data_IF_843226931947
#
_entry.id   IF_843226931947
#
_cell.length_a   1.000
_cell.length_b   1.000
_cell.length_c   1.000
_cell.angle_alpha   90.00
_cell.angle_beta   90.00
_cell.angle_gamma   90.00
#
_symmetry.space_group_name_H-M   'P 1'
#
loop_
_entity.id
_entity.type
_entity.pdbx_description
1 polymer ?
#
# COMPACT_ATOMS: atom_id res chain seq x y z
N UNK A 1 42.19 52.71 57.91
CA UNK A 1 41.46 52.59 56.47
C UNK A 1 41.52 51.69 55.61
N UNK A 2 40.52 50.53 55.32
CA UNK A 2 40.81 49.67 54.44
C UNK A 2 40.77 47.90 54.32
N UNK A 3 39.90 47.64 55.01
CA UNK A 3 38.79 46.75 53.95
C UNK A 3 39.54 45.16 54.25
N UNK A 4 38.39 44.19 54.97
CA UNK A 4 38.77 43.09 55.12
C UNK A 4 37.28 42.21 53.92
N UNK A 5 38.34 41.87 53.09
CA UNK A 5 37.17 40.97 51.97
C UNK A 5 37.03 39.88 52.29
N UNK A 6 35.86 39.81 52.48
CA UNK A 6 35.36 37.97 52.95
C UNK A 6 34.96 37.26 51.04
N UNK A 7 35.63 36.61 51.35
CA UNK A 7 35.25 35.04 50.50
C UNK A 7 34.47 34.48 50.40
N UNK A 8 33.14 34.48 50.10
CA UNK A 8 32.06 33.54 50.34
C UNK A 8 32.42 32.67 49.07
N UNK A 9 32.64 31.41 49.47
CA UNK A 9 32.79 30.11 48.61
C UNK A 9 31.00 29.69 48.63
N UNK A 10 30.89 29.97 47.38
CA UNK A 10 29.80 29.22 46.65
C UNK A 10 29.86 27.93 46.10
N UNK A 11 29.56 27.14 47.05
CA UNK A 11 29.15 25.67 46.74
C UNK A 11 28.10 25.55 45.05
N UNK A 12 28.52 25.10 44.58
CA UNK A 12 27.87 25.29 43.57
C UNK A 12 27.54 23.17 43.49
N UNK A 13 26.21 23.11 43.75
CA UNK A 13 25.77 21.54 43.91
C UNK A 13 25.32 21.39 42.30
N UNK A 14 26.21 20.61 41.96
CA UNK A 14 26.09 19.80 40.59
C UNK A 14 25.01 18.74 40.98
N UNK A 15 23.58 19.27 40.54
CA UNK A 15 22.79 18.32 40.38
C UNK A 15 23.34 17.06 39.54
N UNK A 16 23.23 15.70 39.63
CA UNK A 16 23.59 14.92 38.74
C UNK A 16 22.09 15.15 37.28
N UNK A 17 22.33 15.53 36.51
CA UNK A 17 21.38 15.02 35.32
C UNK A 17 21.19 13.72 35.36
N UNK A 18 20.22 12.98 35.85
CA UNK A 18 19.66 11.74 35.45
C UNK A 18 19.11 12.01 34.64
N UNK A 19 19.84 11.97 33.72
CA UNK A 19 19.25 11.40 31.62
C UNK A 19 18.44 10.29 32.01
N UNK A 20 17.16 10.55 32.37
CA UNK A 20 16.22 9.24 32.09
C UNK A 20 16.43 8.59 31.17
N UNK A 21 17.32 7.25 30.86
CA UNK A 21 17.09 6.43 29.49
C UNK A 21 15.89 6.71 29.61
N UNK A 22 14.93 7.05 28.00
CA UNK A 22 14.08 7.19 27.32
C UNK A 22 13.98 5.64 26.99
N UNK A 23 13.00 5.02 27.97
CA UNK A 23 12.65 3.63 27.90
C UNK A 23 12.09 3.20 26.49
N UNK A 24 13.27 3.02 25.81
CA UNK A 24 13.11 2.72 24.28
C UNK A 24 12.33 0.79 24.02
N UNK A 25 10.57 1.65 23.37
CA UNK A 25 10.08 0.92 23.33
C UNK A 25 10.45 -0.37 21.83
N UNK A 26 10.48 -1.65 22.26
CA UNK A 26 10.54 -2.33 21.17
C UNK A 26 9.55 -2.54 20.44
N UNK A 27 8.93 -2.60 19.15
CA UNK A 27 7.66 -2.98 18.29
C UNK A 27 7.24 -3.97 18.24
N UNK A 28 8.55 -5.17 17.91
CA UNK A 28 8.53 -6.88 18.46
C UNK A 28 9.44 -7.05 19.28
N UNK A 29 8.79 -8.54 19.79
CA UNK A 29 10.10 -9.44 20.29
C UNK A 29 10.35 -10.47 19.10
N UNK A 30 11.80 -11.06 19.07
CA UNK A 30 12.13 -12.08 18.27
C UNK A 30 11.91 -13.24 18.86
N UNK A 31 10.89 -14.30 18.76
CA UNK A 31 10.61 -15.80 19.25
C UNK A 31 11.70 -16.49 18.68
N UNK A 32 11.85 -17.36 19.45
CA UNK A 32 12.69 -18.40 19.45
C UNK A 32 12.82 -19.50 18.23
N UNK A 33 13.45 -19.64 17.31
CA UNK A 33 13.20 -20.46 15.85
C UNK A 33 12.96 -21.58 16.20
N UNK A 34 11.08 -21.60 16.10
CA UNK A 34 10.52 -23.10 16.63
C UNK A 34 10.33 -23.56 15.49
N UNK A 35 10.42 -24.79 14.54
CA UNK A 35 10.46 -24.89 13.26
C UNK A 35 8.65 -25.07 13.03
N UNK A 36 8.26 -23.80 13.04
CA UNK A 36 6.93 -23.58 11.80
C UNK A 36 7.14 -23.24 10.55
N UNK A 37 6.61 -23.32 9.47
CA UNK A 37 6.88 -23.21 8.16
C UNK A 37 6.18 -21.69 8.20
N UNK A 38 7.16 -20.91 7.72
CA UNK A 38 6.57 -19.21 7.44
C UNK A 38 5.21 -19.52 6.62
N UNK A 39 3.77 -18.76 6.70
CA UNK A 39 2.94 -18.65 5.91
C UNK A 39 2.52 -18.22 4.85
N UNK A 40 3.81 -18.07 3.85
CA UNK A 40 4.01 -17.59 2.83
C UNK A 40 4.34 -18.26 1.89
N UNK A 41 3.67 -18.44 0.50
CA UNK A 41 4.40 -19.01 -0.51
C UNK A 41 5.62 -18.11 -1.81
N UNK A 42 5.77 -17.21 -0.81
CA UNK A 42 6.31 -16.13 -1.57
C UNK A 42 8.21 -16.62 -1.65
N UNK A 43 9.08 -16.59 -2.35
CA UNK A 43 10.82 -16.73 -2.11
C UNK A 43 11.21 -15.88 -0.91
N UNK A 44 11.35 -16.55 0.18
CA UNK A 44 11.92 -15.70 1.34
C UNK A 44 13.38 -15.90 1.28
N UNK A 45 14.58 -15.13 1.70
CA UNK A 45 15.77 -15.20 2.63
C UNK A 45 15.57 -16.25 3.63
N UNK A 46 14.96 -15.30 4.67
CA UNK A 46 14.49 -15.62 5.76
C UNK A 46 13.09 -15.14 6.67
N UNK A 47 12.55 -16.30 7.74
CA UNK A 47 11.79 -16.32 8.60
C UNK A 47 11.57 -15.67 9.48
N UNK A 48 11.02 -14.95 10.80
CA UNK A 48 10.99 -15.73 12.13
C UNK A 48 9.97 -14.94 12.60
N UNK A 49 8.88 -15.94 13.81
CA UNK A 49 8.04 -15.33 14.32
C UNK A 49 8.63 -14.55 15.27
N UNK A 50 7.59 -13.47 15.58
CA UNK A 50 7.77 -12.25 15.77
C UNK A 50 6.60 -11.96 17.35
N UNK A 51 6.40 -11.68 18.45
CA UNK A 51 5.66 -11.67 19.37
C UNK A 51 5.21 -9.94 19.25
N UNK A 52 4.35 -9.36 18.51
CA UNK A 52 3.89 -7.91 18.16
C UNK A 52 3.53 -7.08 19.18
N UNK A 53 3.90 -6.09 19.81
CA UNK A 53 3.42 -5.17 20.43
C UNK A 53 2.77 -3.86 19.85
N UNK A 54 1.33 -4.21 20.13
CA UNK A 54 0.28 -2.61 18.78
C UNK A 54 0.17 -1.68 19.99
N UNK A 55 0.12 -2.19 21.30
CA UNK A 55 0.34 -1.10 22.53
C UNK A 55 1.14 0.24 22.34
N UNK A 56 2.82 -0.47 22.03
CA UNK A 56 3.84 -0.14 21.65
C UNK A 56 3.69 0.97 20.75
N UNK A 57 3.14 0.39 19.53
CA UNK A 57 2.68 1.19 17.96
C UNK A 57 2.02 2.47 18.31
N UNK A 58 1.05 2.07 19.01
CA UNK A 58 0.04 3.18 19.15
C UNK A 58 0.48 4.33 20.32
N UNK A 59 1.52 4.22 21.36
CA UNK A 59 2.38 4.95 21.95
C UNK A 59 3.14 5.57 21.21
N UNK A 60 3.45 5.26 19.80
CA UNK A 60 4.03 6.06 18.61
C UNK A 60 5.34 7.05 19.50
N UNK A 61 6.47 6.69 19.91
CA UNK A 61 7.73 7.02 20.54
C UNK A 61 8.28 7.99 19.51
N UNK A 62 9.00 9.01 19.77
CA UNK A 62 9.55 9.54 18.32
C UNK A 62 11.14 8.43 17.61
N UNK A 63 10.98 7.47 18.75
CA UNK A 63 12.10 6.05 17.60
C UNK A 63 11.76 5.09 18.62
N UNK A 64 11.26 4.60 17.28
CA UNK A 64 10.77 2.90 17.47
C UNK A 64 12.12 1.77 17.52
N UNK A 65 12.47 0.78 18.22
CA UNK A 65 13.23 -0.22 18.03
C UNK A 65 12.58 -1.29 17.06
N UNK A 66 13.24 -1.75 15.92
CA UNK A 66 12.83 -2.47 15.53
C UNK A 66 13.99 -3.80 15.46
N UNK A 67 13.65 -5.04 16.19
CA UNK A 67 14.64 -5.88 16.23
C UNK A 67 14.67 -6.93 14.89
N UNK A 68 16.05 -6.92 14.50
CA UNK A 68 15.90 -7.86 13.27
C UNK A 68 17.19 -8.87 13.88
N UNK A 69 17.01 -10.14 13.27
CA UNK A 69 18.44 -11.41 13.51
C UNK A 69 19.72 -10.88 13.54
N UNK A 70 20.04 -10.21 12.45
CA UNK A 70 21.24 -9.54 12.57
C UNK A 70 21.19 -8.29 13.54
N UNK A 71 20.63 -7.90 14.29
CA UNK A 71 20.82 -6.74 15.01
C UNK A 71 19.58 -6.22 15.33
N UNK A 72 20.05 -4.62 16.05
CA UNK A 72 18.58 -4.18 16.05
C UNK A 72 18.83 -3.10 14.77
N UNK A 73 17.59 -2.07 14.47
CA UNK A 73 17.30 -0.86 13.78
C UNK A 73 16.66 0.31 14.51
N UNK A 74 16.82 0.85 14.55
CA UNK A 74 15.91 2.32 14.88
C UNK A 74 14.84 2.65 13.67
N UNK A 75 13.57 3.64 13.98
CA UNK A 75 12.80 4.21 12.91
C UNK A 75 12.42 5.12 13.51
N UNK A 76 12.56 6.71 12.87
CA UNK A 76 12.05 7.28 13.18
C UNK A 76 10.55 7.77 13.02
N UNK A 77 10.02 7.58 14.44
CA UNK A 77 7.95 7.40 13.89
C UNK A 77 7.91 8.99 13.09
N UNK A 78 7.21 9.15 12.08
CA UNK A 78 6.62 9.94 11.39
C UNK A 78 5.05 10.74 11.51
N UNK A 79 4.46 9.54 11.91
CA UNK A 79 2.90 9.84 11.81
C UNK A 79 2.32 8.00 12.24
N UNK A 80 0.71 8.81 13.17
CA UNK A 80 -0.19 7.84 13.22
C UNK A 80 -0.99 8.52 12.59
N UNK A 81 -1.46 7.32 12.03
CA UNK A 81 -2.89 7.66 11.54
C UNK A 81 -4.40 6.60 11.69
N UNK A 82 -5.18 7.54 12.61
CA UNK A 82 -6.56 6.55 12.99
C UNK A 82 -7.37 6.25 11.56
N UNK A 83 -7.97 5.02 11.36
CA UNK A 83 -8.78 4.44 10.63
C UNK A 83 -9.95 4.29 11.58
N UNK A 84 -9.97 3.57 12.89
CA UNK A 84 -10.99 3.25 13.42
C UNK A 84 -10.42 3.12 14.46
N UNK A 85 -11.54 2.29 15.90
CA UNK A 85 -10.99 2.71 17.30
C UNK A 85 -9.91 1.53 17.75
N UNK A 86 -10.15 0.19 16.64
CA UNK A 86 -9.47 -0.73 16.53
C UNK A 86 -8.36 -0.79 15.71
N UNK A 87 -8.40 0.43 14.61
CA UNK A 87 -7.48 0.28 13.55
C UNK A 87 -6.21 1.26 13.09
N UNK A 88 -5.23 1.08 13.28
CA UNK A 88 -4.51 2.51 13.07
C UNK A 88 -3.25 2.29 12.03
N UNK A 89 -2.34 3.08 11.39
CA UNK A 89 -1.02 2.89 11.15
C UNK A 89 -0.05 3.79 11.29
N UNK A 90 0.98 2.76 12.14
CA UNK A 90 2.44 3.83 12.48
C UNK A 90 3.28 3.98 11.14
N UNK A 91 3.83 5.30 10.68
CA UNK A 91 4.38 5.23 9.75
C UNK A 91 6.14 5.11 10.10
N UNK A 92 6.87 5.27 9.68
CA UNK A 92 8.38 5.43 9.96
C UNK A 92 9.37 5.65 8.85
N UNK A 93 10.72 5.96 9.41
CA UNK A 93 11.55 5.70 8.46
C UNK A 93 12.69 5.16 9.15
N UNK A 94 13.50 4.58 8.60
CA UNK A 94 14.89 3.71 8.72
C UNK A 94 16.47 5.12 8.58
N UNK A 95 15.78 5.68 8.21
CA UNK A 95 17.37 6.97 7.55
C UNK A 95 16.11 8.18 8.01
N UNK A 96 17.14 9.52 8.04
CA UNK A 96 16.49 10.99 7.86
C UNK A 96 15.74 11.23 6.61
N UNK A 97 16.45 10.60 5.95
CA UNK A 97 16.44 11.24 4.29
C UNK A 97 14.83 10.44 4.14
N UNK A 98 14.07 9.72 4.49
CA UNK A 98 13.29 9.33 4.30
C UNK A 98 13.05 7.78 2.94
N UNK A 99 14.12 7.41 2.38
CA UNK A 99 14.61 6.20 1.27
C UNK A 99 14.09 5.53 1.64
N UNK A 100 13.89 4.86 2.90
CA UNK A 100 13.88 3.87 4.12
C UNK A 100 12.81 3.47 4.67
N UNK A 101 11.10 3.99 4.44
CA UNK A 101 10.08 3.97 5.32
C UNK A 101 9.76 2.14 5.84
N UNK A 102 9.48 2.59 6.77
CA UNK A 102 8.86 1.62 7.84
C UNK A 102 7.60 1.47 8.04
N UNK A 103 6.18 0.62 7.76
CA UNK A 103 4.81 0.95 7.55
C UNK A 103 4.34 0.04 8.11
N UNK A 104 3.23 0.03 9.26
CA UNK A 104 2.83 -1.03 10.24
C UNK A 104 1.30 -0.76 10.23
N UNK A 105 0.20 -1.61 9.88
CA UNK A 105 -0.80 -1.28 9.72
C UNK A 105 -1.38 -2.66 10.72
N UNK A 106 -2.06 -2.04 11.69
CA UNK A 106 -2.99 -3.02 12.99
C UNK A 106 -4.20 -2.65 12.73
N UNK A 107 -4.95 -4.09 12.89
CA UNK A 107 -6.13 -4.03 13.61
C UNK A 107 -6.32 -5.38 14.33
N UNK A 108 -7.41 -4.42 15.83
CA UNK A 108 -7.12 -4.94 16.53
C UNK A 108 -5.80 -5.70 17.29
N UNK A 109 -5.57 -6.62 17.42
CA UNK A 109 -4.25 -7.42 17.83
C UNK A 109 -2.87 -7.66 16.78
N UNK A 110 -3.61 -7.73 15.34
CA UNK A 110 -3.19 -8.22 14.43
C UNK A 110 -1.92 -7.02 13.75
N UNK A 111 -0.76 -7.26 13.28
CA UNK A 111 0.06 -6.27 12.89
C UNK A 111 0.54 -7.03 11.35
N UNK A 112 0.23 -5.95 10.89
CA UNK A 112 1.11 -6.30 8.88
C UNK A 112 1.81 -5.22 8.59
N UNK A 113 2.17 -5.33 7.23
CA UNK A 113 3.40 -4.03 7.20
C UNK A 113 4.47 -4.62 6.46
N UNK A 114 5.47 -3.43 5.81
CA UNK A 114 6.64 -3.92 5.00
C UNK A 114 7.60 -3.00 5.59
N UNK A 115 8.87 -2.97 5.89
CA UNK A 115 10.05 -2.40 6.10
C UNK A 115 10.86 -1.99 5.01
N UNK A 116 11.40 -1.07 3.88
CA UNK A 116 12.37 -0.89 2.87
C UNK A 116 13.63 -0.88 3.83
N UNK A 117 14.60 -1.51 3.38
CA UNK A 117 15.79 -1.50 4.18
C UNK A 117 16.97 -1.29 3.31
N UNK A 118 18.41 -0.73 3.30
CA UNK A 118 19.41 -1.05 2.00
C UNK A 118 19.30 -2.21 1.42
N UNK A 119 19.09 -3.45 2.23
CA UNK A 119 19.57 -4.43 1.74
C UNK A 119 18.56 -5.32 0.97
N UNK A 120 17.00 -4.68 1.37
CA UNK A 120 15.53 -5.21 0.89
C UNK A 120 14.41 -4.96 1.35
N UNK A 121 13.01 -5.75 1.13
CA UNK A 121 12.40 -5.75 1.78
C UNK A 121 12.07 -6.67 3.06
N UNK A 122 11.80 -6.23 3.84
CA UNK A 122 11.18 -6.77 5.47
C UNK A 122 9.61 -6.71 4.83
N UNK A 123 8.86 -7.86 5.17
CA UNK A 123 7.56 -7.94 5.73
C UNK A 123 7.08 -8.41 7.17
N UNK A 124 6.24 -7.81 7.55
CA UNK A 124 5.48 -8.55 9.15
C UNK A 124 3.99 -8.47 8.32
N UNK A 125 4.29 -10.41 8.48
CA UNK A 125 2.87 -10.64 7.49
C UNK A 125 2.39 -11.92 8.97
N UNK A 126 0.76 -11.04 8.92
CA UNK A 126 -0.03 -11.87 10.32
C UNK A 126 0.36 -13.54 10.81
N UNK A 127 0.08 -13.95 11.37
CA UNK A 127 0.08 -15.10 12.20
C UNK A 127 -0.59 -15.80 12.28
N UNK A 128 -1.47 -17.07 12.14
CA UNK A 128 -2.41 -18.25 12.46
C UNK A 128 -2.75 -17.74 14.20
N UNK A 129 -1.51 -17.74 14.95
CA UNK A 129 -1.45 -17.60 16.20
C UNK A 129 -1.49 -15.76 16.95
N UNK A 130 -2.59 -16.07 17.52
CA UNK A 130 -3.00 -14.72 17.95
C UNK A 130 -1.68 -13.63 19.25
N UNK A 131 -1.72 -12.65 18.61
CA UNK A 131 -0.75 -11.44 18.92
C UNK A 131 0.82 -12.06 18.21
N UNK A 132 1.22 -12.99 17.19
CA UNK A 132 2.11 -13.27 16.73
C UNK A 132 2.12 -12.83 15.14
N UNK A 133 3.14 -12.46 14.89
CA UNK A 133 3.24 -11.66 12.88
C UNK A 133 4.83 -12.92 12.68
N UNK A 134 5.09 -12.93 11.48
CA UNK A 134 6.18 -13.33 10.89
C UNK A 134 6.92 -11.95 9.65
N UNK A 135 7.78 -12.01 10.40
CA UNK A 135 9.11 -10.85 10.01
C UNK A 135 9.86 -11.77 9.15
N UNK A 136 9.51 -11.31 7.33
CA UNK A 136 10.05 -12.28 6.30
C UNK A 136 11.04 -11.25 5.95
N UNK A 137 12.33 -11.16 5.29
CA UNK A 137 12.65 -10.96 4.88
C UNK A 137 12.51 -11.62 3.09
N UNK A 138 12.44 -11.05 2.46
CA UNK A 138 11.57 -11.28 1.11
C UNK A 138 12.78 -11.21 -0.07
N UNK A 139 13.12 -12.46 -0.97
CA UNK A 139 13.89 -12.48 -1.82
C UNK A 139 13.49 -11.75 -3.39
N UNK A 140 13.73 -10.74 -3.15
CA UNK A 140 13.36 -10.03 -4.55
C UNK A 140 13.60 -10.43 -5.56
N UNK A 141 14.79 -10.95 -5.53
CA UNK A 141 15.04 -10.99 -7.50
C UNK A 141 14.39 -12.63 -7.48
N UNK A 142 13.46 -13.41 -6.91
CA UNK A 142 12.84 -14.69 -7.33
C UNK A 142 11.21 -14.74 -6.59
N UNK A 143 11.00 -13.30 -6.58
CA UNK A 143 9.22 -12.95 -6.16
C UNK A 143 8.91 -13.43 -7.78
N UNK A 144 7.40 -13.51 -7.81
CA UNK A 144 7.31 -13.86 -9.01
C UNK A 144 6.50 -12.08 -9.54
N UNK A 145 6.20 -12.56 -11.12
CA UNK A 145 5.94 -11.25 -11.81
C UNK A 145 4.26 -11.62 -11.60
N UNK A 146 4.05 -10.30 -11.25
CA UNK A 146 2.11 -10.11 -11.39
C UNK A 146 2.16 -10.44 -12.88
N UNK A 147 0.72 -10.97 -13.47
CA UNK A 147 0.21 -11.13 -14.71
C UNK A 147 0.30 -10.07 -15.53
N UNK A 148 0.13 -10.28 -16.45
CA UNK A 148 0.40 -8.88 -17.88
C UNK A 148 -0.88 -8.12 -17.83
N UNK A 149 -1.20 -6.69 -17.77
CA UNK A 149 -2.16 -6.51 -17.52
C UNK A 149 -3.87 -6.83 -18.80
N UNK A 150 -5.16 -6.97 -18.03
CA UNK A 150 -5.87 -7.18 -19.56
C UNK A 150 -6.69 -5.81 -19.65
N UNK A 151 -6.28 -5.74 -21.56
CA UNK A 151 -6.85 -5.01 -22.01
C UNK A 151 -8.63 -5.17 -22.28
N UNK A 152 -9.39 -3.93 -21.02
CA UNK A 152 -10.58 -4.37 -21.53
C UNK A 152 -11.86 -4.37 -22.62
N UNK A 153 -10.71 -3.97 -24.01
CA UNK A 153 -11.13 -3.57 -25.03
C UNK A 153 -11.77 -2.27 -25.11
N UNK A 154 -12.81 -1.84 -26.17
CA UNK A 154 -13.56 -0.20 -26.13
C UNK A 154 -14.55 -0.39 -24.74
N UNK A 155 -14.20 0.38 -24.63
CA UNK A 155 -15.29 0.64 -23.14
C UNK A 155 -16.50 1.55 -23.58
N UNK A 156 -17.79 0.85 -23.67
CA UNK A 156 -18.75 2.01 -23.42
C UNK A 156 -19.48 2.77 -22.43
N UNK A 157 -19.66 3.80 -23.48
CA UNK A 157 -19.90 4.85 -22.13
C UNK A 157 -21.67 5.19 -21.66
N UNK A 158 -21.27 3.94 -20.47
CA UNK A 158 -22.46 3.99 -19.41
C UNK A 158 -22.92 4.94 -19.16
N UNK A 159 -23.66 5.90 -19.68
CA UNK A 159 -24.64 6.94 -19.48
C UNK A 159 -25.16 6.91 -17.96
N UNK A 160 -24.77 6.12 -17.30
CA UNK A 160 -25.79 6.32 -15.69
C UNK A 160 -25.38 7.81 -15.59
N UNK A 161 -27.23 8.35 -15.69
CA UNK A 161 -27.76 9.70 -14.63
C UNK A 161 -26.72 10.64 -15.09
N UNK A 162 -26.99 11.55 -16.40
CA UNK A 162 -26.95 12.69 -16.21
C UNK A 162 -27.87 13.75 -15.55
N UNK A 163 -27.21 13.74 -14.25
CA UNK A 163 -28.00 14.69 -13.33
C UNK A 163 -27.87 15.75 -13.40
N UNK A 164 -28.55 16.75 -13.12
CA UNK A 164 -28.60 18.52 -13.98
C UNK A 164 -27.43 18.73 -13.42
N UNK A 165 -26.56 19.70 -14.91
CA UNK A 165 -25.57 19.99 -14.73
C UNK A 165 -24.95 20.98 -14.00
N UNK A 166 -25.69 21.65 -12.70
CA UNK A 166 -25.05 21.95 -11.74
C UNK A 166 -24.87 21.45 -10.46
N UNK A 167 -25.70 19.82 -10.34
CA UNK A 167 -25.21 19.50 -8.91
C UNK A 167 -24.46 18.10 -9.25
N UNK A 168 -23.89 17.73 -9.99
CA UNK A 168 -22.95 17.07 -10.30
C UNK A 168 -21.52 17.63 -9.61
N UNK A 169 -21.13 19.10 -10.11
CA UNK A 169 -20.10 19.60 -9.65
C UNK A 169 -19.55 19.86 -8.33
N UNK A 170 -20.76 19.74 -7.33
CA UNK A 170 -20.54 20.02 -6.16
C UNK A 170 -20.30 18.76 -5.62
N UNK A 171 -20.30 17.21 -6.06
CA UNK A 171 -20.14 16.05 -5.62
C UNK A 171 -18.63 15.69 -6.04
N UNK A 172 -18.21 16.44 -7.04
CA UNK A 172 -16.87 15.80 -7.99
C UNK A 172 -15.43 15.98 -6.89
N UNK A 173 -15.35 14.52 -6.67
CA UNK A 173 -13.89 14.69 -6.13
C UNK A 173 -12.94 15.31 -6.63
N UNK A 174 -11.88 16.35 -5.45
CA UNK A 174 -10.72 16.67 -6.04
C UNK A 174 -9.80 15.94 -6.95
N UNK A 175 -9.86 14.78 -6.74
CA UNK A 175 -8.68 13.69 -6.83
C UNK A 175 -7.79 13.33 -6.22
N UNK A 176 -7.84 13.97 -5.01
CA UNK A 176 -7.09 13.80 -4.04
C UNK A 176 -6.89 12.70 -3.31
N UNK A 177 -8.55 11.95 -2.98
CA UNK A 177 -8.38 10.93 -3.15
C UNK A 177 -9.87 9.75 -3.82
N UNK A 178 -8.83 8.55 -3.73
CA UNK A 178 -9.73 7.57 -4.17
C UNK A 178 -10.11 6.76 -3.64
N UNK A 179 -11.65 6.40 -3.50
CA UNK A 179 -12.31 5.30 -2.49
C UNK A 179 -11.97 3.91 -2.93
N UNK A 180 -11.46 2.95 -2.24
CA UNK A 180 -10.94 1.43 -2.59
C UNK A 180 -11.78 0.84 -1.62
N UNK A 181 -12.66 0.03 -2.52
CA UNK A 181 -13.17 -1.34 -1.52
C UNK A 181 -11.92 -2.22 -1.74
N UNK A 182 -11.78 -2.88 -0.54
CA UNK A 182 -10.94 -4.48 -0.78
C UNK A 182 -11.85 -5.39 0.04
N UNK A 183 -12.02 -6.35 -1.34
CA UNK A 183 -12.52 -7.56 -0.80
C UNK A 183 -11.61 -8.37 -0.54
N UNK A 184 -11.92 -9.65 0.17
CA UNK A 184 -11.27 -10.86 0.67
C UNK A 184 -11.81 -12.20 0.98
N UNK A 185 -11.73 -13.01 0.05
CA UNK A 185 -11.95 -14.08 -0.17
C UNK A 185 -12.33 -15.30 1.19
N UNK A 186 -13.24 -16.42 1.86
CA UNK A 186 -12.93 -17.11 2.41
C UNK A 186 -11.42 -17.69 2.80
N UNK A 187 -11.32 -17.94 1.80
CA UNK A 187 -9.53 -19.34 1.99
C UNK A 187 -8.49 -18.04 2.00
N UNK A 188 -8.60 -16.42 1.85
CA UNK A 188 -7.72 -15.96 2.46
C UNK A 188 -7.68 -15.28 3.40
N UNK A 189 -9.02 -14.65 4.28
CA UNK A 189 -9.34 -14.72 5.71
C UNK A 189 -8.58 -16.05 6.26
N UNK A 190 -8.55 -17.19 6.27
CA UNK A 190 -8.54 -18.22 7.22
C UNK A 190 -6.75 -18.57 6.67
N UNK A 191 -6.57 -18.11 5.27
CA UNK A 191 -5.20 -18.37 5.39
C UNK A 191 -4.42 -17.00 5.84
N UNK A 192 -5.01 -15.96 6.39
CA UNK A 192 -4.45 -15.08 7.14
C UNK A 192 -4.56 -15.12 8.71
N UNK A 193 -4.89 -16.13 9.54
CA UNK A 193 -5.87 -16.43 10.84
C UNK A 193 -6.57 -15.68 11.18
N UNK A 194 -7.77 -15.10 10.59
CA UNK A 194 -8.98 -14.80 10.94
C UNK A 194 -8.91 -13.28 10.24
N UNK A 195 -10.34 -12.65 10.45
CA UNK A 195 -10.81 -11.46 10.33
C UNK A 195 -9.99 -10.09 10.42
N UNK A 196 -9.38 -9.98 11.59
CA UNK A 196 -8.39 -8.82 12.12
C UNK A 196 -6.89 -9.22 11.20
N UNK A 197 -6.66 -10.78 11.24
CA UNK A 197 -5.05 -10.64 10.53
C UNK A 197 -5.49 -9.87 8.95
N UNK A 198 -6.39 -10.88 8.29
CA UNK A 198 -6.88 -10.52 6.93
C UNK A 198 -6.88 -8.64 6.61
N UNK A 199 -7.80 -8.43 7.67
CA UNK A 199 -7.42 -7.08 7.59
C UNK A 199 -6.26 -5.72 8.05
N UNK A 200 -5.88 -6.52 8.84
CA UNK A 200 -4.34 -5.82 8.80
C UNK A 200 -3.71 -5.62 7.60
N UNK A 201 -3.76 -7.07 6.98
CA UNK A 201 -2.92 -6.69 5.65
C UNK A 201 -3.69 -6.52 4.56
N UNK A 202 -5.38 -6.52 4.36
CA UNK A 202 -5.56 -5.19 3.30
C UNK A 202 -5.30 -3.83 3.99
N UNK A 203 -5.31 -3.71 5.11
CA UNK A 203 -4.71 -2.14 5.39
C UNK A 203 -3.62 -1.95 5.30
N UNK A 204 -2.51 -2.45 5.10
CA UNK A 204 -1.19 -2.43 5.01
C UNK A 204 -0.72 -2.81 3.20
N UNK A 205 -1.69 -2.96 2.40
CA UNK A 205 -1.65 -3.02 0.91
C UNK A 205 -2.08 -1.52 0.69
N UNK A 206 -2.86 -1.41 0.91
CA UNK A 206 -3.23 0.62 1.16
C UNK A 206 -2.54 1.59 1.51
N UNK A 207 -2.08 0.96 2.22
CA UNK A 207 -0.66 2.33 3.14
C UNK A 207 0.54 2.29 2.50
N UNK A 208 0.79 1.03 2.24
CA UNK A 208 1.76 0.62 1.27
C UNK A 208 1.96 1.33 0.09
N UNK A 209 0.65 1.27 -0.56
CA UNK A 209 0.36 2.18 -1.51
C UNK A 209 0.10 3.75 -1.02
N UNK A 210 -0.19 4.18 -0.09
CA UNK A 210 -0.15 5.36 0.15
C UNK A 210 1.63 5.86 0.24
N UNK A 211 2.22 4.95 0.84
CA UNK A 211 3.93 5.64 1.11
C UNK A 211 4.02 5.88 -0.70
N UNK A 212 3.90 4.72 -1.53
CA UNK A 212 4.19 4.66 -3.13
C UNK A 212 3.69 6.13 -3.63
N UNK A 213 3.01 6.17 -3.53
CA UNK A 213 1.92 7.82 -4.13
C UNK A 213 3.21 8.79 -3.35
N UNK A 214 3.29 9.02 -2.48
CA UNK A 214 4.27 10.14 -1.37
C UNK A 214 5.35 10.19 -2.12
N UNK A 215 6.27 8.80 -1.70
CA UNK A 215 7.66 8.43 -2.05
C UNK A 215 7.59 8.99 -3.67
N UNK A 216 6.39 9.24 -4.71
CA UNK A 216 6.54 9.52 -6.12
C UNK A 216 6.54 10.87 -6.30
N UNK A 217 5.95 11.98 -4.84
CA UNK A 217 5.77 13.10 -5.37
C UNK A 217 4.21 12.89 -6.39
N UNK A 218 3.35 12.41 -5.71
CA UNK A 218 2.00 12.12 -7.10
C UNK A 218 1.44 12.68 -5.39
N UNK A 219 0.00 13.33 -5.92
CA UNK A 219 -1.32 13.79 -5.36
C UNK A 219 -2.13 13.34 -4.47
N UNK A 220 -2.65 12.22 -5.17
CA UNK A 220 -3.36 11.22 -4.82
C UNK A 220 -3.46 10.54 -3.97
N UNK A 221 -4.61 9.57 -3.12
CA UNK A 221 -4.27 8.96 -2.09
C UNK A 221 -5.12 7.84 -1.79
N UNK A 222 -4.95 7.20 -1.62
CA UNK A 222 -6.31 5.15 -1.56
C UNK A 222 -7.18 5.99 0.04
N UNK A 223 -8.11 5.85 -0.05
CA UNK A 223 -9.32 5.89 1.21
C UNK A 223 -9.71 4.74 1.16
N UNK A 224 -9.80 3.96 1.95
CA UNK A 224 -10.39 2.75 2.67
C UNK A 224 -12.05 3.03 2.59
N UNK A 225 -12.80 2.41 1.92
CA UNK A 225 -14.38 2.68 1.89
C UNK A 225 -14.37 1.08 2.44
N UNK A 226 -14.19 0.30 2.34
CA UNK A 226 -14.64 -1.18 3.01
C UNK A 226 -13.33 -1.91 2.69
N UNK A 227 -13.30 -2.97 4.37
CA UNK A 227 -12.60 -4.09 3.59
C UNK A 227 -13.86 -5.25 4.18
N UNK A 228 -13.91 -5.94 3.04
CA UNK A 228 -15.11 -6.84 3.12
C UNK A 228 -14.85 -8.32 2.94
N UNK A 229 -15.65 -9.35 3.33
CA UNK A 229 -15.82 -10.79 2.84
C UNK A 229 -16.22 -10.46 1.58
N UNK A 230 -15.97 -11.67 0.97
CA UNK A 230 -16.68 -11.93 -0.62
C UNK A 230 -17.07 -13.47 -0.04
N UNK A 231 -18.20 -13.35 0.40
CA UNK A 231 -18.99 -14.85 0.79
C UNK A 231 -19.10 -15.85 -0.44
N UNK A 232 -18.55 -17.31 -0.53
CA UNK A 232 -19.20 -17.74 -1.66
C UNK A 232 -17.59 -17.95 -2.80
N UNK A 233 -16.80 -16.98 -2.28
CA UNK A 233 -15.98 -16.95 -3.39
C UNK A 233 -15.14 -18.18 -3.43
N UNK A 234 -14.65 -19.02 -4.48
CA UNK A 234 -13.86 -20.25 -4.76
C UNK A 234 -12.76 -19.66 -5.54
N UNK A 235 -11.45 -19.81 -5.17
CA UNK A 235 -10.61 -19.66 -5.74
C UNK A 235 -9.62 -20.42 -6.77
N UNK A 236 -9.20 -20.10 -7.80
CA UNK A 236 -8.39 -21.10 -8.15
C UNK A 236 -8.90 -22.06 -9.13
N UNK A 237 -9.79 -22.35 -9.53
CA UNK A 237 -11.08 -22.65 -10.00
C UNK A 237 -10.78 -21.84 -12.14
N UNK A 238 -9.96 -21.37 -11.81
CA UNK A 238 -9.97 -21.50 -13.91
C UNK A 238 -8.67 -20.70 -13.35
N UNK A 239 -8.42 -19.79 -14.91
CA UNK A 239 -7.34 -18.90 -15.27
C UNK A 239 -7.65 -17.36 -14.46
N UNK A 240 -5.98 -17.13 -14.05
CA UNK A 240 -6.26 -15.77 -13.44
C UNK A 240 -7.37 -15.00 -14.23
N UNK A 241 -6.76 -13.97 -15.72
CA UNK A 241 -8.05 -13.83 -16.21
C UNK A 241 -9.67 -14.26 -16.37
N UNK A 242 -9.76 -15.74 -16.32
CA UNK A 242 -10.89 -15.27 -16.16
C UNK A 242 -11.62 -15.51 -14.83
N UNK A 243 -11.02 -15.65 -13.88
CA UNK A 243 -11.27 -15.08 -12.11
C UNK A 243 -11.53 -13.89 -12.41
N UNK A 244 -10.53 -12.72 -13.10
CA UNK A 244 -10.63 -11.37 -13.22
C UNK A 244 -11.86 -11.01 -13.79
N UNK A 245 -12.57 -11.93 -15.05
CA UNK A 245 -13.88 -11.49 -15.69
C UNK A 245 -14.90 -12.00 -14.70
N UNK A 246 -15.24 -12.95 -14.10
CA UNK A 246 -15.53 -13.68 -13.05
C UNK A 246 -15.99 -12.20 -11.72
N UNK A 247 -15.39 -11.53 -11.40
CA UNK A 247 -15.22 -11.27 -10.06
C UNK A 247 -15.70 -9.42 -10.63
N UNK A 248 -15.38 -9.07 -12.13
CA UNK A 248 -15.89 -8.20 -12.68
C UNK A 248 -17.45 -7.95 -12.75
N UNK A 249 -17.73 -9.31 -12.81
CA UNK A 249 -19.30 -9.59 -13.10
C UNK A 249 -19.92 -10.03 -11.71
N UNK A 250 -19.61 -9.88 -10.64
CA UNK A 250 -19.80 -10.41 -9.63
C UNK A 250 -21.17 -9.49 -8.95
N UNK A 251 -22.28 -9.78 -9.18
CA UNK A 251 -23.24 -9.03 -8.79
C UNK A 251 -23.01 -8.69 -6.73
N UNK A 252 -22.86 -9.41 -6.00
CA UNK A 252 -22.40 -8.67 -4.29
C UNK A 252 -21.36 -7.82 -4.93
N UNK A 253 -20.15 -8.25 -5.49
CA UNK A 253 -18.86 -7.26 -5.64
C UNK A 253 -19.46 -5.74 -6.20
N UNK A 254 -20.75 -5.93 -7.01
CA UNK A 254 -21.21 -4.45 -7.89
C UNK A 254 -22.30 -3.47 -6.92
N UNK A 255 -22.80 -4.72 -6.46
CA UNK A 255 -23.48 -3.97 -4.69
C UNK A 255 -23.21 -3.51 -3.77
N UNK A 256 -22.15 -4.06 -3.58
CA UNK A 256 -21.10 -3.43 -2.18
C UNK A 256 -20.63 -2.25 -2.73
N UNK A 257 -19.68 -2.64 -3.67
CA UNK A 257 -19.09 -0.99 -4.69
C UNK A 257 -20.12 0.07 -4.81
N UNK A 258 -21.09 -0.21 -5.14
CA UNK A 258 -22.18 0.66 -5.35
C UNK A 258 -22.51 1.35 -3.78
N UNK A 259 -22.69 0.65 -2.96
CA UNK A 259 -23.57 0.87 -1.78
C UNK A 259 -22.14 1.81 -1.29
N UNK A 260 -20.82 1.30 -1.33
CA UNK A 260 -20.29 2.43 -0.61
C UNK A 260 -18.90 3.08 -1.06
N UNK A 261 -19.92 3.39 -2.63
CA UNK A 261 -19.61 4.63 -3.61
C UNK A 261 -18.38 4.26 -4.15
N UNK A 262 -17.50 3.11 -4.03
CA UNK A 262 -15.66 3.06 -4.29
C UNK A 262 -15.90 3.12 -5.80
N UNK A 263 -14.61 4.02 -5.55
CA UNK A 263 -14.00 4.17 -7.27
C UNK A 263 -13.49 2.73 -8.06
N UNK A 264 -12.72 2.28 -7.15
CA UNK A 264 -11.85 1.35 -7.36
C UNK A 264 -12.43 -0.18 -6.49
N UNK A 265 -11.89 -1.13 -6.89
CA UNK A 265 -11.64 -2.37 -6.40
C UNK A 265 -11.52 -3.77 -6.11
N UNK A 266 -10.54 -4.30 -5.18
CA UNK A 266 -9.84 -5.34 -5.42
C UNK A 266 -10.31 -6.66 -4.93
N UNK A 267 -10.24 -7.75 -4.84
CA UNK A 267 -10.32 -9.12 -4.25
C UNK A 267 -8.85 -9.65 -3.78
N UNK A 268 -8.54 -9.88 -2.20
CA UNK A 268 -6.91 -10.86 -1.79
C UNK A 268 -7.53 -12.06 -1.87
N UNK A 269 -6.76 -12.37 -2.23
CA UNK A 269 -6.85 -14.53 -2.34
C UNK A 269 -5.85 -14.57 -1.83
N UNK A 270 -5.96 -16.29 -1.24
CA UNK A 270 -5.25 -16.92 -0.77
C UNK A 270 -3.74 -17.76 -1.64
N UNK A 271 -4.97 -17.74 -2.91
CA UNK A 271 -3.97 -18.38 -3.95
C UNK A 271 -4.25 -18.27 -6.17
N UNK A 272 -3.60 -17.00 -6.11
CA UNK A 272 -3.44 -16.91 -7.87
C UNK A 272 -3.23 -17.72 -8.44
N UNK A 273 -3.84 -18.42 -9.50
CA UNK A 273 -2.94 -19.17 -10.28
C UNK A 273 -2.02 -18.73 -10.79
N UNK A 274 -0.34 -18.80 -11.01
CA UNK A 274 0.30 -18.66 -11.83
C UNK A 274 0.44 -16.69 -11.42
N UNK A 275 0.40 -16.56 -10.80
CA UNK A 275 0.46 -14.60 -10.88
C UNK A 275 0.59 -13.95 -9.07
N UNK A 276 0.99 -13.09 -9.17
CA UNK A 276 0.65 -12.11 -7.89
C UNK A 276 -0.45 -11.31 -7.88
N UNK A 277 -0.80 -11.47 -8.94
CA UNK A 277 -1.26 -10.38 -9.18
C UNK A 277 -2.36 -10.18 -11.09
N UNK A 278 -3.57 -9.69 -11.19
CA UNK A 278 -4.31 -9.31 -12.47
C UNK A 278 -5.17 -7.84 -11.99
N UNK A 279 -4.77 -6.98 -12.93
CA UNK A 279 -5.82 -5.91 -13.12
C UNK A 279 -5.95 -5.56 -15.15
N UNK A 280 -7.26 -5.00 -14.92
CA UNK A 280 -7.20 -4.25 -16.07
C UNK A 280 -6.66 -3.13 -16.20
N UNK A 281 -6.31 -2.60 -17.54
CA UNK A 281 -5.40 -1.83 -17.80
C UNK A 281 -6.15 -0.26 -18.40
N UNK A 282 -5.81 1.16 -18.03
CA UNK A 282 -7.27 1.99 -18.76
C UNK A 282 -5.92 2.78 -19.66
N UNK A 283 -5.79 2.05 -21.12
CA UNK A 283 -5.13 2.94 -21.93
C UNK A 283 -5.68 3.60 -22.72
N UNK A 284 -7.32 4.34 -22.03
CA UNK A 284 -7.68 5.10 -23.07
C UNK A 284 -8.79 6.06 -21.59
N UNK A 285 -7.79 6.93 -20.73
CA UNK A 285 -8.35 7.85 -20.00
C UNK A 285 -9.88 8.26 -20.31
N UNK A 286 -10.63 7.98 -18.94
CA UNK A 286 -12.13 8.35 -19.04
C UNK A 286 -12.83 7.62 -17.98
N UNK A 287 -14.41 8.09 -17.96
CA UNK A 287 -14.94 7.46 -17.32
C UNK A 287 -15.85 6.13 -17.44
N UNK A 288 -15.55 5.24 -18.70
CA UNK A 288 -15.80 4.54 -19.64
C UNK A 288 -14.74 3.50 -19.15
N UNK A 289 -13.82 3.75 -18.41
CA UNK A 289 -13.25 2.47 -17.84
C UNK A 289 -13.64 2.25 -16.06
N UNK A 290 -14.57 2.62 -15.26
CA UNK A 290 -14.95 2.64 -14.12
C UNK A 290 -15.58 1.07 -14.12
N UNK A 291 -16.15 0.67 -15.07
CA UNK A 291 -16.74 -0.73 -14.99
C UNK A 291 -15.51 -1.73 -14.86
N UNK A 292 -14.16 -1.61 -15.16
CA UNK A 292 -13.21 -2.09 -15.31
C UNK A 292 -12.07 -2.06 -14.46
N UNK A 293 -12.11 -0.97 -13.45
CA UNK A 293 -11.19 -1.01 -12.67
C UNK A 293 -11.70 -1.52 -11.35
N UNK A 294 -10.92 -2.69 -11.39
CA UNK A 294 -10.89 -3.43 -10.78
C UNK A 294 -9.62 -4.51 -10.76
N UNK A 295 -9.41 -5.12 -9.67
CA UNK A 295 -8.01 -6.21 -9.40
C UNK A 295 -7.99 -7.66 -8.89
N UNK A 296 -7.33 -8.21 -9.31
CA UNK A 296 -7.35 -9.20 -7.82
C UNK A 296 -5.79 -10.06 -7.64
N UNK A 297 -5.30 -10.04 -6.17
CA UNK A 297 -4.15 -9.79 -5.81
C UNK A 297 -4.01 -10.86 -5.05
N UNK A 298 -2.92 -11.78 -5.20
CA UNK A 298 -2.37 -12.82 -3.99
C UNK A 298 -2.09 -12.04 -2.56
N UNK A 299 -2.77 -12.47 -1.81
CA UNK A 299 -2.17 -12.00 -0.26
C UNK A 299 -0.77 -11.74 0.17
N UNK A 300 -0.30 -13.06 -0.01
CA UNK A 300 1.38 -13.32 0.20
C UNK A 300 2.15 -11.72 -0.59
N UNK A 301 1.62 -11.47 -1.70
CA UNK A 301 2.29 -10.73 -2.90
C UNK A 301 1.97 -9.25 -2.48
N UNK A 302 0.81 -8.49 -1.80
CA UNK A 302 -0.08 -7.47 -1.54
C UNK A 302 1.04 -6.38 -0.95
N UNK A 303 1.47 -6.89 -0.46
CA UNK A 303 2.53 -5.48 0.66
C UNK A 303 4.14 -5.83 0.34
N UNK A 304 4.96 -6.80 0.53
CA UNK A 304 6.10 -6.47 0.50
C UNK A 304 6.72 -6.68 -1.31
N UNK A 305 5.64 -7.12 -1.44
CA UNK A 305 5.93 -7.26 -3.63
C UNK A 305 5.72 -6.03 -4.37
N UNK A 306 4.93 -5.30 -3.27
CA UNK A 306 4.23 -3.98 -3.96
C UNK A 306 2.97 -4.50 -5.07
N UNK A 307 2.22 -5.69 -5.12
CA UNK A 307 1.56 -6.51 -6.18
C UNK A 307 0.30 -5.53 -5.97
N UNK A 308 -0.15 -5.53 -5.14
CA UNK A 308 -2.09 -4.55 -4.73
C UNK A 308 -1.92 -3.33 -5.55
N UNK A 309 -1.23 -2.42 -4.94
CA UNK A 309 -0.61 -1.40 -5.82
C UNK A 309 -0.06 -1.20 -7.46
N UNK A 310 0.74 -2.65 -7.64
CA UNK A 310 1.00 -2.41 -9.05
C UNK A 310 -0.27 -2.93 -10.00
N UNK A 311 -1.70 -3.23 -9.75
CA UNK A 311 -2.34 -3.92 -10.05
C UNK A 311 -3.46 -2.53 -10.19
N UNK A 312 -3.26 -1.78 -9.25
CA UNK A 312 -4.14 -0.26 -9.21
C UNK A 312 -3.26 0.33 -9.79
N UNK A 313 -2.30 0.50 -10.18
CA UNK A 313 -1.50 1.16 -11.37
C UNK A 313 -1.70 0.89 -12.39
N UNK A 314 -2.11 -0.43 -12.86
CA UNK A 314 -3.02 -0.36 -14.31
C UNK A 314 -4.15 -0.25 -14.37
N UNK A 315 -4.96 -0.21 -13.42
CA UNK A 315 -6.30 1.04 -13.24
C UNK A 315 -6.33 2.14 -13.84
N UNK A 316 -5.26 2.47 -13.23
CA UNK A 316 -5.15 4.33 -13.44
C UNK A 316 -4.18 4.02 -14.62
N UNK A 317 -4.28 3.35 -15.80
CA UNK A 317 -3.73 3.12 -16.64
C UNK A 317 -1.76 2.93 -16.91
N UNK A 318 -1.36 2.80 -16.08
CA UNK A 318 0.28 2.44 -15.99
C UNK A 318 0.55 1.26 -17.03
N UNK A 319 1.87 1.39 -17.34
CA UNK A 319 2.17 0.03 -17.97
C UNK A 319 3.49 -0.27 -16.86
N UNK A 320 3.81 -1.34 -17.85
CA UNK A 320 5.18 -2.42 -17.08
C UNK A 320 6.32 -0.89 -17.64
N UNK A 321 7.55 -1.88 -17.26
CA UNK A 321 8.92 -1.04 -18.11
C UNK A 321 8.68 -1.13 -19.88
N UNK A 322 9.27 -0.69 -20.42
CA UNK A 322 8.99 -0.71 -21.49
C UNK A 322 9.57 -2.05 -22.54
N UNK A 323 10.56 -2.99 -22.00
CA UNK A 323 10.61 -4.03 -22.12
C UNK A 323 9.56 -5.29 -22.03
N UNK A 324 8.87 -4.71 -20.75
CA UNK A 324 7.68 -5.78 -20.51
C UNK A 324 6.36 -5.21 -20.78
N UNK A 325 6.09 -4.05 -21.42
CA UNK A 325 4.91 -3.57 -21.47
C UNK A 325 4.49 -3.37 -23.05
N UNK A 326 3.56 -2.43 -23.15
CA UNK A 326 3.12 -2.04 -24.63
C UNK A 326 4.08 -1.03 -25.40
N UNK A 327 3.62 -0.82 -26.31
CA UNK A 327 4.73 0.20 -27.20
C UNK A 327 3.92 1.28 -26.69
N UNK A 328 4.66 2.60 -26.90
CA UNK A 328 4.48 3.87 -26.24
C UNK A 328 3.55 4.57 -26.72
N UNK A 329 3.04 4.20 -28.20
CA UNK A 329 1.78 4.65 -28.68
C UNK A 329 0.49 4.05 -28.56
N UNK A 330 0.48 3.39 -27.78
CA UNK A 330 -0.25 2.24 -27.16
C UNK A 330 -0.73 2.45 -25.59
N UNK A 331 0.46 3.01 -25.06
CA UNK A 331 0.04 3.13 -23.81
C UNK A 331 -1.28 4.39 -23.13
N UNK A 332 -1.47 4.63 -22.31
CA UNK A 332 -2.70 5.82 -21.68
C UNK A 332 -1.84 7.45 -22.15
N UNK A 333 -0.62 7.01 -21.72
CA UNK A 333 0.44 8.10 -22.30
C UNK A 333 1.89 7.78 -22.91
N UNK A 334 2.42 8.48 -23.86
CA UNK A 334 3.63 8.18 -24.54
C UNK A 334 4.96 7.64 -23.35
N UNK A 335 4.97 8.02 -22.03
CA UNK A 335 5.58 8.00 -20.54
C UNK A 335 4.86 6.83 -19.55
N UNK A 336 4.31 6.48 -19.53
CA UNK A 336 3.09 6.00 -18.52
C UNK A 336 3.56 4.49 -18.28
N UNK A 337 5.41 4.48 -18.08
CA UNK A 337 6.10 3.43 -17.69
C UNK A 337 6.70 3.11 -16.53
N UNK A 338 6.94 1.97 -16.00
CA UNK A 338 7.74 1.52 -15.09
C UNK A 338 9.48 2.09 -15.19
N UNK A 339 10.32 1.88 -14.55
CA UNK A 339 11.60 2.61 -14.31
C UNK A 339 12.39 1.05 -13.06
N UNK A 340 13.96 1.32 -13.75
CA UNK A 340 14.48 0.52 -13.34
C UNK A 340 15.98 1.10 -13.27
N UNK A 341 17.10 1.41 -12.31
CA UNK A 341 18.38 1.49 -12.18
C UNK A 341 18.88 0.25 -11.98
N UNK A 342 19.84 -0.40 -13.41
CA UNK A 342 20.62 -1.56 -12.93
C UNK A 342 21.94 -1.13 -13.51
N UNK A 343 23.20 -2.24 -12.95
CA UNK A 343 24.48 -2.21 -12.93
C UNK A 343 25.07 -1.35 -11.45
N UNK A 344 24.04 -1.08 -10.65
CA UNK A 344 25.00 -0.26 -9.94
C UNK A 344 25.21 -0.90 -8.64
N UNK A 345 25.75 -2.41 -8.37
CA UNK A 345 25.54 -3.43 -7.41
C UNK A 345 23.98 -2.96 -6.31
N UNK A 346 24.26 -2.85 -5.02
CA UNK A 346 23.20 -2.86 -3.54
C UNK A 346 22.21 -1.51 -4.51
N UNK A 347 22.69 -0.55 -4.79
CA UNK A 347 22.19 0.58 -5.29
C UNK A 347 21.19 0.49 -6.55
N UNK A 348 20.96 -1.18 -7.46
CA UNK A 348 20.22 -1.25 -8.12
C UNK A 348 18.41 -1.52 -7.74
N UNK A 349 17.84 -0.85 -8.67
CA UNK A 349 16.13 -0.98 -8.08
C UNK A 349 15.44 -0.74 -8.73
N UNK A 350 14.17 -1.20 -8.80
CA UNK A 350 12.48 -1.43 -9.96
C UNK A 350 11.69 -0.61 -8.88
N UNK A 351 11.26 0.42 -10.05
CA UNK A 351 9.85 0.76 -9.46
C UNK A 351 8.54 0.04 -9.14
N UNK A 352 7.55 -0.19 -8.52
CA UNK A 352 6.49 -0.65 -8.66
C UNK A 352 6.28 -1.27 -10.21
N UNK A 353 5.92 -0.66 -11.03
CA UNK A 353 5.51 -1.22 -12.28
C UNK A 353 6.79 -1.85 -12.97
N UNK A 354 7.87 -1.80 -12.59
CA UNK A 354 8.76 -2.26 -13.60
C UNK A 354 8.87 -4.11 -13.21
N UNK A 355 9.49 -4.30 -13.77
CA UNK A 355 9.28 -6.56 -13.77
C UNK A 355 11.33 -6.13 -13.54
N UNK A 356 11.35 -7.55 -12.91
CA UNK A 356 12.94 -7.66 -12.60
C UNK A 356 13.76 -7.09 -13.94
N UNK A 357 14.76 -6.31 -13.64
CA UNK A 357 16.10 -5.81 -14.31
C UNK A 357 16.45 -6.93 -14.97
N UNK A 358 16.76 -6.85 -16.27
CA UNK A 358 17.63 -7.96 -17.37
C UNK A 358 18.57 -8.78 -16.62
N UNK A 359 19.60 -7.95 -15.89
CA UNK A 359 21.32 -7.99 -14.96
C UNK A 359 20.43 -8.78 -13.72
N UNK A 360 19.32 -8.78 -13.47
CA UNK A 360 19.09 -9.20 -12.01
C UNK A 360 19.45 -8.21 -10.89
N UNK A 361 19.35 -8.49 -9.66
CA UNK A 361 19.39 -7.89 -8.33
C UNK A 361 18.98 -6.53 -8.04
N UNK A 362 18.03 -6.11 -8.92
CA UNK A 362 17.35 -4.97 -8.38
C UNK A 362 15.79 -5.02 -7.57
N UNK A 363 16.44 -4.84 -6.50
CA UNK A 363 14.87 -4.71 -5.62
C UNK A 363 13.79 -3.42 -5.74
N UNK A 364 12.28 -4.18 -5.79
CA UNK A 364 11.51 -3.45 -5.87
C UNK A 364 11.46 -2.55 -4.92
N UNK A 365 11.30 -1.13 -5.20
CA UNK A 365 11.49 0.17 -4.16
C UNK A 365 9.61 0.30 -4.13
N UNK A 366 9.50 1.11 -2.76
CA UNK A 366 8.09 1.87 -2.81
C UNK A 366 8.15 2.96 -3.59
N UNK A 367 8.46 3.39 -4.87
CA UNK A 367 7.63 4.48 -5.84
C UNK A 367 7.35 3.50 -6.95
N UNK A 368 6.44 4.51 -7.53
CA UNK A 368 6.23 4.67 -8.95
C UNK A 368 7.11 5.45 -9.64
N UNK A 369 7.37 5.50 -10.91
CA UNK A 369 8.29 6.23 -11.91
C UNK A 369 8.09 7.61 -12.03
N UNK A 370 9.07 8.07 -11.49
CA UNK A 370 9.27 10.12 -11.68
C UNK A 370 10.22 10.29 -11.95
N UNK A 371 10.75 11.16 -12.77
CA UNK A 371 12.11 11.97 -12.93
C UNK A 371 12.30 13.33 -12.24
N UNK A 372 11.26 13.59 -11.38
CA UNK A 372 11.26 14.53 -9.99
C UNK A 372 11.55 13.99 -8.85
N UNK A 373 11.71 12.54 -8.44
CA UNK A 373 12.18 11.99 -7.24
C UNK A 373 13.46 10.85 -7.44
N UNK A 374 14.13 11.46 -6.72
CA UNK A 374 15.65 10.23 -6.50
C UNK A 374 15.66 9.30 -5.54
N UNK A 375 15.97 8.45 -5.41
CA UNK A 375 16.51 6.91 -4.81
C UNK A 375 17.91 6.56 -4.50
N UNK A 376 18.40 6.55 -3.71
CA UNK A 376 19.58 6.52 -3.79
C UNK A 376 20.37 7.47 -4.37
N UNK A 377 20.54 8.39 -4.72
CA UNK A 377 20.88 9.17 -5.66
C UNK A 377 20.75 9.08 -7.30
N UNK A 378 20.03 8.16 -7.29
CA UNK A 378 19.29 7.98 -8.95
C UNK A 378 18.15 8.43 -9.46
N UNK A 379 17.49 9.28 -10.22
CA UNK A 379 16.58 9.54 -10.66
C UNK A 379 15.84 8.39 -10.66
N UNK A 380 14.10 8.22 -10.47
CA UNK A 380 13.21 7.14 -10.12
C UNK A 380 12.42 6.91 -11.92
N UNK A 381 12.73 7.93 -12.79
CA UNK A 381 12.13 7.77 -13.90
C UNK A 381 13.09 8.35 -14.68
N UNK A 382 12.63 8.67 -16.19
CA UNK A 382 13.00 9.85 -17.63
C UNK A 382 11.95 9.98 -17.73
N UNK A 383 12.42 11.79 -18.00
CA UNK A 383 11.22 12.45 -18.84
C UNK A 383 11.14 12.23 -20.11
N UNK A 384 9.68 12.52 -20.28
CA UNK A 384 8.85 12.13 -21.36
C UNK A 384 8.74 10.11 -21.70
N UNK A 385 9.26 9.93 -20.66
CA UNK A 385 9.56 8.42 -21.45
C UNK A 385 9.07 7.10 -20.28
N UNK A 386 8.94 7.55 -18.88
CA UNK A 386 9.32 6.60 -17.64
C UNK A 386 8.81 7.91 -16.70
N UNK A 387 7.32 8.06 -16.26
CA UNK A 387 6.66 9.22 -15.27
C UNK A 387 4.98 8.65 -15.16
N UNK A 388 5.16 7.58 -14.95
CA UNK A 388 3.49 7.03 -14.16
C UNK A 388 2.95 7.69 -12.93
N UNK A 389 4.01 8.66 -11.86
CA UNK A 389 3.87 9.82 -11.74
C UNK A 389 2.88 11.03 -12.20
N UNK A 390 3.42 11.76 -13.12
CA UNK A 390 2.48 12.37 -13.89
C UNK A 390 1.85 11.92 -14.21
N UNK A 391 1.16 11.01 -15.29
CA UNK A 391 0.05 9.79 -15.69
C UNK A 391 -0.49 9.66 -14.14
N UNK A 392 -0.74 9.41 -13.34
CA UNK A 392 -1.27 9.17 -12.22
C UNK A 392 -2.04 10.45 -11.63
N UNK A 393 -1.36 11.40 -11.38
CA UNK A 393 -2.12 12.90 -11.12
C UNK A 393 -2.87 13.53 -12.70
N UNK A 394 -2.41 13.25 -13.64
CA UNK A 394 -3.40 13.42 -15.05
C UNK A 394 -4.74 12.86 -14.71
N UNK A 395 -4.96 11.19 -14.19
CA UNK A 395 -6.25 10.87 -14.36
C UNK A 395 -6.56 10.83 -12.80
N UNK A 396 -6.29 11.07 -12.31
CA UNK A 396 -6.63 11.45 -10.40
C UNK A 396 -8.38 11.81 -10.71
N UNK A 397 -9.02 12.64 -10.81
CA UNK A 397 -9.87 13.69 -11.28
C UNK A 397 -10.70 12.80 -11.96
N UNK A 398 -10.55 11.56 -13.29
CA UNK A 398 -10.75 11.00 -13.39
C UNK A 398 -11.47 9.61 -12.51
N UNK A 399 -10.23 8.89 -12.21
CA UNK A 399 -10.18 7.32 -11.10
C UNK A 399 -11.14 8.02 -10.10
N UNK A 400 -11.04 9.04 -9.23
CA UNK A 400 -11.76 9.36 -7.77
C UNK A 400 -13.10 10.00 -8.30
N UNK A 401 -13.89 9.77 -9.42
CA UNK A 401 -15.17 10.08 -10.00
C UNK A 401 -15.65 8.65 -10.98
N UNK A 402 -14.97 7.43 -10.55
CA UNK A 402 -15.48 6.23 -10.92
C UNK A 402 -17.20 5.73 -10.68
N UNK A 403 -17.00 6.67 -9.10
CA UNK A 403 -18.49 6.88 -7.93
C UNK A 403 -18.78 7.82 -7.72
N UNK A 404 -19.52 8.34 -8.11
CA UNK A 404 -19.77 10.40 -7.15
C UNK A 404 -20.48 9.64 -5.47
N UNK A 405 -20.09 10.27 -4.31
CA UNK A 405 -20.06 9.91 -3.40
C UNK A 405 -21.81 10.33 -3.60
N UNK A 406 -22.96 9.10 -3.81
CA UNK A 406 -23.98 9.05 -3.53
C UNK A 406 -24.82 10.18 -2.38
N UNK A 407 -24.61 11.61 -2.04
CA UNK A 407 -24.94 12.27 -1.09
C UNK A 407 -26.46 11.95 -0.87
N UNK A 408 -27.35 11.28 0.22
CA UNK A 408 -28.08 10.45 0.91
C UNK A 408 -29.30 11.60 0.33
N UNK A 409 -30.40 11.40 -0.40
CA UNK A 409 -31.56 12.50 -0.84
C UNK A 409 -32.67 11.61 0.33
N UNK A 410 -31.91 12.15 1.52
CA UNK A 410 -33.27 12.49 2.66
C UNK A 410 -34.02 13.32 2.69
N UNK A 411 -33.53 14.51 2.04
CA UNK A 411 -34.71 15.70 2.65
C UNK A 411 -35.65 16.09 1.87
N UNK A 412 -36.22 15.18 0.68
CA UNK A 412 -37.01 15.38 -0.27
C UNK A 412 -38.62 15.27 -0.49
N UNK A 413 -38.68 14.53 0.83
CA UNK A 413 -40.20 13.99 0.92
C UNK A 413 -40.83 14.61 2.21
N UNK A 414 -40.33 15.75 2.81
CA UNK A 414 -41.26 15.83 4.63
C UNK A 414 -41.68 17.49 4.47
N UNK A 415 -42.07 17.83 3.05
CA UNK A 415 -43.07 18.71 2.86
C UNK A 415 -43.86 19.27 1.65
N UNK A 416 -44.84 17.37 1.80
CA UNK A 416 -46.10 18.14 1.45
C UNK A 416 -47.17 18.15 2.59
N UNK A 417 -47.44 19.48 3.32
CA UNK A 417 -48.53 20.08 3.35
C UNK A 417 -50.09 19.24 4.04
N UNK A 418 -50.17 19.82 5.24
CA UNK A 418 -51.68 20.07 5.97
C UNK A 418 -52.21 21.71 6.08
N UNK A 419 -52.78 21.66 5.16
CA UNK A 419 -53.87 22.80 5.58
C UNK A 419 -54.64 22.08 7.19
#
# INVERSE_FOLDING_TARGET
MSTRSLLMATTLALLPCLSVAADVQEAWRLLPAEARPAPTELPARSAYAVATAPAILAAAPATLRLPFPQGQREALTLAIEQHADDRYTWRGSLDDAGDYPAVLSVSGDAVAGFISAPEGIWELVPSTVAGESWLIELDGDRLPPCRGPVDPGPQAFSSAAAGKPGAAQALMDSGDQVDVLLMYSPAARDAAGGVSQISAQAQAAVDSANTVFANSGMRMRFRVVGIELLEGWVEGTSSASTELGLFRSNASQQARRNALAADMVSLLVANLPGACGIGYVMRSPGAGFAGSAVQITDRDCAVGNLSWVHEHGHNMGFEHDPANGTSPTSASYPWSFGHYVEGQGAQSYRTVMAYQCPAGGCTRRPHFSSPRVSFNGFPTGVVDQRDNARSGDLVADIVANFRLEQVWQGFANSFEASP
#
